data_IF_383545756872
#
_entry.id   IF_383545756872
#
_cell.length_a   1.000
_cell.length_b   1.000
_cell.length_c   1.000
_cell.angle_alpha   90.00
_cell.angle_beta   90.00
_cell.angle_gamma   90.00
#
_symmetry.space_group_name_H-M   'P 1'
#
loop_
_entity.id
_entity.type
_entity.pdbx_description
1 polymer ?
#
# COMPACT_ATOMS: atom_id res chain seq x y z
N UNK A 1 9.43 33.99 -24.44
CA UNK A 1 8.65 32.36 -24.39
C UNK A 1 8.77 31.31 -23.05
N UNK A 2 9.81 31.59 -22.29
CA UNK A 2 10.22 31.00 -21.01
C UNK A 2 9.54 31.11 -20.50
N UNK A 3 9.18 32.58 -19.76
CA UNK A 3 7.89 32.89 -18.59
C UNK A 3 6.43 32.78 -18.79
N UNK A 4 5.99 32.74 -20.21
CA UNK A 4 4.45 31.93 -20.30
C UNK A 4 5.02 30.41 -20.17
N UNK A 5 5.89 29.68 -20.57
CA UNK A 5 5.87 28.19 -19.86
C UNK A 5 6.02 27.70 -18.90
N UNK A 6 6.42 28.82 -18.01
CA UNK A 6 6.31 28.64 -16.21
C UNK A 6 5.48 28.88 -15.84
N UNK A 7 4.29 29.89 -16.21
CA UNK A 7 3.01 30.60 -15.75
C UNK A 7 2.00 29.38 -16.09
N UNK A 8 1.88 28.75 -17.30
CA UNK A 8 1.22 28.00 -17.70
C UNK A 8 1.49 26.60 -17.13
N UNK A 9 2.72 26.40 -16.10
CA UNK A 9 2.56 25.08 -15.16
C UNK A 9 2.71 25.02 -14.09
N UNK A 10 2.84 26.63 -13.28
CA UNK A 10 2.17 26.85 -12.15
C UNK A 10 0.93 26.90 -12.02
N UNK A 11 -0.51 27.37 -12.88
CA UNK A 11 -1.77 27.19 -13.50
C UNK A 11 -2.09 25.61 -13.56
N UNK A 12 -1.58 25.00 -13.47
CA UNK A 12 -1.65 23.39 -14.06
C UNK A 12 -1.27 22.61 -12.84
N UNK A 13 -0.31 23.05 -12.29
CA UNK A 13 -0.18 22.63 -10.80
C UNK A 13 -1.15 22.95 -9.83
N UNK A 14 -1.60 24.07 -9.06
CA UNK A 14 -2.64 24.45 -8.91
C UNK A 14 -3.97 24.18 -9.32
N UNK A 15 -3.97 24.10 -10.24
CA UNK A 15 -5.44 23.64 -10.70
C UNK A 15 -5.58 21.85 -10.22
N UNK A 16 -4.47 20.95 -10.33
CA UNK A 16 -4.41 19.43 -10.21
C UNK A 16 -4.70 19.83 -8.50
N UNK A 17 -4.35 20.79 -7.64
CA UNK A 17 -3.98 20.87 -6.40
C UNK A 17 -5.66 20.62 -5.86
N UNK A 18 -6.17 22.06 -6.41
CA UNK A 18 -7.30 22.05 -6.33
C UNK A 18 -8.16 21.37 -6.73
N UNK A 19 -8.42 20.60 -7.64
CA UNK A 19 -8.93 19.38 -7.94
C UNK A 19 -9.00 18.11 -7.66
N UNK A 20 -7.49 18.09 -6.56
CA UNK A 20 -7.29 17.19 -5.61
C UNK A 20 -8.23 17.57 -4.23
N UNK A 21 -7.56 18.78 -3.86
CA UNK A 21 -8.72 18.77 -3.03
C UNK A 21 -10.29 18.82 -2.78
N UNK A 22 -10.92 18.91 -4.05
CA UNK A 22 -12.22 19.44 -3.84
C UNK A 22 -12.53 17.57 -4.20
N UNK A 23 -12.33 16.70 -4.72
CA UNK A 23 -12.44 15.51 -4.94
C UNK A 23 -12.49 14.88 -3.68
N UNK A 24 -11.31 14.96 -2.98
CA UNK A 24 -11.39 14.89 -1.48
C UNK A 24 -12.49 15.41 -0.28
N UNK A 25 -12.94 16.62 -0.35
CA UNK A 25 -13.49 17.09 -0.09
C UNK A 25 -15.28 16.41 -0.02
N UNK A 26 -15.96 16.24 -1.92
CA UNK A 26 -16.81 15.66 -2.11
C UNK A 26 -16.82 13.94 -1.78
N UNK A 27 -15.73 13.47 -1.65
CA UNK A 27 -15.67 11.42 -0.94
C UNK A 27 -15.83 12.10 0.46
N UNK A 28 -15.56 13.24 1.11
CA UNK A 28 -15.52 12.78 2.46
C UNK A 28 -17.30 13.34 3.02
N UNK A 29 -17.68 13.95 2.06
CA UNK A 29 -18.91 14.80 2.11
C UNK A 29 -19.68 13.43 1.95
N UNK A 30 -19.43 12.77 0.64
CA UNK A 30 -20.54 11.67 0.30
C UNK A 30 -20.35 10.70 1.23
N UNK A 31 -19.33 10.55 2.20
CA UNK A 31 -19.03 8.93 3.51
C UNK A 31 -20.19 9.84 4.99
N UNK A 32 -19.89 11.16 4.47
CA UNK A 32 -20.80 11.85 6.09
C UNK A 32 -22.08 11.44 6.12
N UNK A 33 -22.49 11.78 4.78
CA UNK A 33 -23.57 11.53 4.20
C UNK A 33 -24.29 10.09 4.65
N UNK A 34 -23.94 8.99 3.45
CA UNK A 34 -23.96 7.53 3.97
C UNK A 34 -23.61 6.85 5.09
N UNK A 35 -23.05 7.42 6.13
CA UNK A 35 -22.65 6.65 7.08
C UNK A 35 -24.43 6.89 7.94
N UNK A 36 -24.83 7.89 7.88
CA UNK A 36 -26.35 8.04 8.59
C UNK A 36 -27.50 6.79 7.81
N UNK A 37 -27.66 6.39 6.77
CA UNK A 37 -28.43 5.49 6.55
C UNK A 37 -28.23 3.85 5.72
N UNK A 38 -26.70 3.68 6.24
CA UNK A 38 -25.93 2.44 5.47
C UNK A 38 -26.25 1.36 7.11
N UNK A 39 -26.55 0.20 7.03
CA UNK A 39 -26.49 -0.81 7.48
C UNK A 39 -25.08 -1.03 8.35
N UNK A 40 -25.42 -0.92 9.86
CA UNK A 40 -24.06 -1.63 10.54
C UNK A 40 -23.78 -3.05 10.36
N UNK A 41 -22.83 -3.38 10.46
CA UNK A 41 -22.54 -4.82 10.86
C UNK A 41 -21.24 -4.72 11.99
N UNK A 42 -21.44 -6.31 12.54
CA UNK A 42 -20.54 -6.06 13.34
C UNK A 42 -19.19 -6.38 13.18
N UNK A 43 -18.65 -6.55 13.64
CA UNK A 43 -16.79 -6.87 13.03
C UNK A 43 -16.59 -8.14 12.79
N UNK A 44 -17.04 -9.06 13.65
CA UNK A 44 -17.17 -10.31 13.98
C UNK A 44 -18.29 -10.80 12.40
N UNK A 45 -19.07 -10.18 12.44
CA UNK A 45 -20.10 -10.54 10.67
C UNK A 45 -19.04 -10.32 9.60
N UNK A 46 -18.20 -9.30 9.35
CA UNK A 46 -17.28 -8.93 8.49
C UNK A 46 -16.12 -9.83 8.59
N UNK A 47 -15.67 -10.04 9.55
CA UNK A 47 -14.61 -11.45 9.77
C UNK A 47 -14.99 -12.80 9.17
N UNK A 48 -16.54 -13.21 9.57
CA UNK A 48 -16.97 -14.04 9.11
C UNK A 48 -17.47 -14.39 7.21
N UNK A 49 -17.70 -13.42 6.68
CA UNK A 49 -17.60 -12.92 5.35
C UNK A 49 -16.53 -13.21 4.55
N UNK A 50 -15.29 -12.38 5.34
CA UNK A 50 -14.26 -12.76 4.41
C UNK A 50 -13.35 -14.05 4.79
N UNK A 51 -14.27 -15.17 5.62
CA UNK A 51 -13.32 -16.62 5.52
C UNK A 51 -14.29 -17.31 4.51
N UNK A 52 -15.78 -16.48 4.32
CA UNK A 52 -16.37 -17.55 2.60
C UNK A 52 -15.57 -16.56 1.56
N UNK A 53 -14.87 -15.60 1.32
CA UNK A 53 -14.77 -14.69 0.66
C UNK A 53 -13.56 -15.43 -0.80
N UNK A 54 -13.82 -15.18 -1.96
CA UNK A 54 -12.71 -15.43 -3.19
C UNK A 54 -12.02 -14.79 -3.19
N UNK A 55 -12.28 -13.11 -3.03
CA UNK A 55 -11.10 -12.23 -3.35
C UNK A 55 -11.74 -11.15 -2.02
N UNK A 56 -10.75 -10.58 -1.71
CA UNK A 56 -10.92 -9.56 -1.05
C UNK A 56 -9.54 -8.27 -1.61
N UNK A 57 -10.18 -7.11 -1.41
CA UNK A 57 -9.28 -5.79 -1.90
C UNK A 57 -9.60 -5.00 -0.54
N UNK A 58 -8.27 -4.56 0.60
CA UNK A 58 -8.59 -3.98 2.07
C UNK A 58 -7.78 -2.43 1.73
N UNK A 59 -8.75 -1.35 1.56
CA UNK A 59 -7.49 -0.32 1.31
C UNK A 59 -7.49 0.59 3.06
N UNK A 60 -6.31 0.58 3.52
CA UNK A 60 -6.08 1.59 4.89
C UNK A 60 -4.84 2.43 4.72
N UNK A 61 -4.75 3.75 5.79
CA UNK A 61 -3.74 4.22 5.99
C UNK A 61 -3.22 4.20 7.36
N UNK A 62 -4.39 3.07 8.61
CA UNK A 62 -3.37 3.18 9.77
C UNK A 62 -3.85 1.45 9.88
N UNK A 63 -2.82 1.59 10.87
CA UNK A 63 -3.26 -0.03 10.95
C UNK A 63 -4.30 -0.36 11.49
N UNK A 64 -4.62 -2.02 10.95
CA UNK A 64 -5.97 -2.70 10.82
C UNK A 64 -6.07 -3.54 12.30
N UNK A 65 -7.03 -3.39 12.31
CA UNK A 65 -7.16 -4.06 13.73
C UNK A 65 -6.78 -5.45 14.11
N UNK A 66 -6.37 -6.01 14.72
CA UNK A 66 -6.10 -7.64 14.60
C UNK A 66 -6.85 -8.34 14.30
N UNK A 67 -8.26 -8.65 14.71
CA UNK A 67 -9.40 -9.55 14.39
C UNK A 67 -9.39 -9.28 13.09
N UNK A 68 -9.19 -8.19 12.21
CA UNK A 68 -9.41 -8.02 10.67
C UNK A 68 -8.60 -8.67 10.12
N UNK A 69 -7.25 -8.21 10.47
CA UNK A 69 -6.17 -8.61 9.95
C UNK A 69 -5.89 -10.24 9.58
N UNK A 70 -6.26 -10.54 11.28
CA UNK A 70 -6.09 -12.49 11.39
C UNK A 70 -6.95 -13.08 10.34
N UNK A 71 -8.47 -12.06 10.26
CA UNK A 71 -9.60 -12.40 8.94
C UNK A 71 -8.53 -12.61 7.64
N UNK A 72 -7.81 -11.60 7.29
CA UNK A 72 -7.52 -11.64 5.59
C UNK A 72 -6.71 -12.28 5.73
N UNK A 73 -5.71 -13.15 6.80
CA UNK A 73 -4.51 -13.84 6.80
C UNK A 73 -5.12 -15.40 6.50
N UNK A 74 -6.26 -15.14 7.08
CA UNK A 74 -6.91 -16.77 7.06
C UNK A 74 -7.63 -17.15 5.53
N UNK A 75 -8.34 -15.35 4.86
CA UNK A 75 -8.21 -15.57 3.45
C UNK A 75 -7.43 -15.82 2.86
N UNK A 76 -6.43 -15.24 2.31
CA UNK A 76 -5.41 -15.71 2.30
C UNK A 76 -4.30 -16.95 1.86
N UNK A 77 -4.48 -17.49 3.56
CA UNK A 77 -3.77 -18.83 3.58
C UNK A 77 -5.15 -19.96 3.18
N UNK A 78 -6.26 -19.79 2.48
CA UNK A 78 -7.25 -20.74 2.45
C UNK A 78 -7.02 -20.83 0.78
N UNK A 79 -6.99 -19.75 0.20
CA UNK A 79 -7.26 -19.41 -0.96
C UNK A 79 -5.87 -19.27 -1.99
N UNK A 80 -5.04 -19.15 -1.49
CA UNK A 80 -3.91 -18.90 -1.83
C UNK A 80 -3.61 -17.35 -2.76
N UNK A 81 -3.03 -16.92 -3.49
CA UNK A 81 -1.68 -15.85 -4.13
C UNK A 81 -3.56 -15.31 -5.08
N UNK A 82 -3.20 -13.99 -4.95
CA UNK A 82 -4.26 -13.28 -5.50
C UNK A 82 -5.82 -13.36 -5.11
N UNK A 83 -6.40 -13.85 -3.38
CA UNK A 83 -7.02 -13.28 -2.92
C UNK A 83 -7.21 -12.48 -2.15
N UNK A 84 -6.14 -11.81 -2.21
CA UNK A 84 -5.89 -10.62 -1.11
C UNK A 84 -5.10 -9.44 -1.64
N UNK A 85 -5.70 -8.51 -1.87
CA UNK A 85 -4.94 -7.36 -2.22
C UNK A 85 -5.27 -6.46 -1.00
N UNK A 86 -4.04 -5.78 -0.25
CA UNK A 86 -3.89 -4.85 0.61
C UNK A 86 -3.38 -3.69 0.19
N UNK A 87 -4.09 -2.44 0.08
CA UNK A 87 -3.61 -1.07 -0.57
C UNK A 87 -3.07 -0.43 0.77
N UNK A 88 -2.12 0.38 0.81
CA UNK A 88 -1.24 0.95 1.92
C UNK A 88 -1.06 2.02 1.48
N UNK A 89 -1.55 2.84 2.72
CA UNK A 89 -1.30 4.63 1.89
C UNK A 89 -0.79 5.00 3.36
N UNK A 90 0.95 6.25 3.26
CA UNK A 90 1.17 6.78 4.41
C UNK A 90 1.64 5.89 5.64
N UNK A 91 1.71 4.58 5.76
CA UNK A 91 2.50 3.96 6.38
C UNK A 91 3.71 3.71 6.24
N UNK A 92 4.23 4.69 7.17
CA UNK A 92 5.66 4.48 7.24
C UNK A 92 6.82 2.93 8.32
N UNK A 93 5.53 2.34 8.63
CA UNK A 93 6.19 1.61 9.83
C UNK A 93 6.35 0.14 9.00
N UNK A 94 7.86 0.16 8.57
CA UNK A 94 8.53 -0.76 7.70
C UNK A 94 8.04 -2.17 8.75
N UNK A 95 8.01 -2.76 9.98
CA UNK A 95 8.06 -4.30 10.64
C UNK A 95 6.22 -3.77 10.32
N UNK A 96 5.55 -3.05 10.41
CA UNK A 96 3.78 -3.32 10.05
C UNK A 96 3.83 -3.85 8.75
N UNK A 97 4.79 -3.01 7.61
CA UNK A 97 4.60 -3.38 6.59
C UNK A 97 4.87 -5.09 6.13
N UNK A 98 6.54 -5.33 6.33
CA UNK A 98 6.40 -6.49 6.86
C UNK A 98 5.17 -7.79 7.03
N UNK A 99 4.90 -7.14 7.82
CA UNK A 99 3.79 -7.95 8.64
C UNK A 99 2.59 -8.46 7.91
N UNK A 100 2.29 -7.13 7.29
CA UNK A 100 1.32 -7.24 5.92
C UNK A 100 1.98 -8.14 4.31
N UNK A 101 2.85 -8.15 4.54
CA UNK A 101 3.67 -9.23 3.67
C UNK A 101 3.46 -10.79 3.50
N UNK A 102 2.55 -11.35 4.03
CA UNK A 102 2.29 -13.30 4.32
C UNK A 102 1.61 -13.76 3.09
N UNK A 103 1.61 -15.36 3.15
CA UNK A 103 1.90 -15.81 1.91
C UNK A 103 -0.04 -15.46 1.01
N UNK A 104 -0.11 -15.18 0.02
CA UNK A 104 -1.31 -15.27 -0.53
C UNK A 104 -1.75 -13.67 -0.75
N UNK A 105 -1.14 -12.70 0.14
CA UNK A 105 -1.46 -11.30 -0.22
C UNK A 105 -0.60 -10.72 -0.86
N UNK A 106 -1.17 -9.97 -1.29
CA UNK A 106 -0.21 -8.50 -2.36
C UNK A 106 -0.60 -7.53 -2.03
N UNK A 107 0.82 -6.37 -1.19
CA UNK A 107 0.44 -5.70 -0.98
C UNK A 107 1.32 -4.50 -1.67
N UNK A 108 -0.01 -3.17 -2.10
CA UNK A 108 0.52 -2.41 -2.72
C UNK A 108 0.49 -1.35 -2.21
N UNK A 109 1.04 0.03 -2.69
CA UNK A 109 1.13 0.89 -2.01
C UNK A 109 0.21 2.08 -2.89
N UNK A 110 -0.34 2.86 -2.09
CA UNK A 110 -1.81 3.69 -2.93
C UNK A 110 -1.88 5.13 -2.46
N UNK A 111 -2.34 5.80 -3.08
CA UNK A 111 -2.42 7.69 -2.93
C UNK A 111 -4.13 8.08 -3.01
N UNK A 112 -4.18 8.84 -1.89
CA UNK A 112 -5.17 9.48 -2.52
C UNK A 112 -6.75 9.18 -1.78
N UNK A 113 -7.27 8.47 -1.53
CA UNK A 113 -8.21 7.89 -0.78
C UNK A 113 -8.56 8.37 0.69
N UNK A 114 -9.87 8.46 0.78
CA UNK A 114 -10.30 9.09 1.99
C UNK A 114 -9.80 8.55 2.88
N UNK A 115 -9.28 8.93 4.21
CA UNK A 115 -9.05 8.37 5.81
C UNK A 115 -9.71 7.64 6.49
N UNK A 116 -10.44 6.48 5.38
CA UNK A 116 -11.05 5.57 6.15
C UNK A 116 -10.84 4.27 5.52
N UNK A 117 -10.28 3.41 6.90
CA UNK A 117 -10.70 2.05 6.14
C UNK A 117 -11.68 1.52 5.58
N UNK A 118 -11.36 0.90 4.32
CA UNK A 118 -12.26 0.10 3.41
C UNK A 118 -11.94 -1.23 2.60
N UNK A 119 -13.06 -2.18 3.06
CA UNK A 119 -12.72 -3.42 2.86
C UNK A 119 -14.07 -3.71 2.04
N UNK A 120 -13.13 -4.58 0.65
CA UNK A 120 -14.12 -4.99 -0.43
C UNK A 120 -14.26 -6.23 -0.64
N UNK A 121 -15.31 -6.91 -0.10
CA UNK A 121 -15.18 -8.53 -0.39
C UNK A 121 -16.11 -8.84 -2.32
N UNK A 122 -15.47 -9.89 -2.56
CA UNK A 122 -15.78 -10.14 -3.72
C UNK A 122 -16.20 -9.28 -5.15
N UNK A 123 -15.56 -8.29 -4.57
CA UNK A 123 -15.63 -7.10 -5.89
C UNK A 123 -17.51 -6.17 -5.91
N UNK A 124 -18.29 -6.83 -5.02
CA UNK A 124 -19.50 -6.65 -4.35
C UNK A 124 -19.95 -5.92 -3.47
N UNK A 125 -19.54 -6.34 -2.33
CA UNK A 125 -19.36 -6.30 -1.08
C UNK A 125 -18.53 -5.13 -0.60
N UNK A 126 -18.67 -3.53 0.01
CA UNK A 126 -17.79 -3.02 0.49
C UNK A 126 -18.40 -2.38 1.93
N UNK A 127 -17.17 -2.36 2.55
CA UNK A 127 -17.38 -2.07 4.23
C UNK A 127 -16.59 -0.71 4.78
N UNK A 128 -17.03 0.51 4.88
CA UNK A 128 -16.11 0.88 5.69
C UNK A 128 -15.64 1.22 7.21
N UNK A 129 -14.81 1.26 7.72
CA UNK A 129 -14.22 1.03 9.16
C UNK A 129 -13.84 2.47 9.39
N UNK A 130 -14.59 3.00 10.59
CA UNK A 130 -14.46 4.94 11.30
C UNK A 130 -13.05 4.10 11.88
N UNK A 131 -12.08 4.87 11.66
CA UNK A 131 -10.78 5.23 12.45
C UNK A 131 -10.89 5.97 12.86
N UNK A 132 -11.94 6.20 14.10
CA UNK A 132 -12.37 6.56 15.36
C UNK A 132 -11.33 5.61 16.51
N UNK A 133 -10.32 6.36 16.88
CA UNK A 133 -9.14 5.85 17.97
C UNK A 133 -9.66 5.23 19.28
N UNK A 134 -11.17 5.63 19.44
CA UNK A 134 -11.88 5.21 20.63
C UNK A 134 -11.15 3.23 20.49
N UNK A 135 -10.56 2.65 21.34
CA UNK A 135 -10.20 0.79 21.21
C UNK A 135 -11.53 0.32 20.99
N UNK A 136 -13.01 0.75 20.93
CA UNK A 136 -14.00 -0.35 20.40
C UNK A 136 -14.47 -0.38 19.02
N UNK A 137 -13.59 0.25 18.14
CA UNK A 137 -13.50 0.05 16.40
C UNK A 137 -15.27 0.63 15.94
N UNK A 138 -15.37 1.41 15.08
CA UNK A 138 -16.55 1.68 15.05
C UNK A 138 -17.11 0.43 14.44
N UNK A 139 -18.79 0.14 14.54
CA UNK A 139 -19.13 -0.81 13.77
C UNK A 139 -18.78 -0.77 11.84
N UNK A 140 -18.66 -1.57 11.34
CA UNK A 140 -18.64 -1.56 9.96
C UNK A 140 -19.76 -1.12 9.74
N UNK A 141 -19.51 -0.17 8.58
CA UNK A 141 -20.84 0.52 7.39
C UNK A 141 -21.11 -0.19 6.01
N UNK A 142 -21.89 -0.62 5.51
CA UNK A 142 -21.67 -0.84 4.43
C UNK A 142 -21.46 0.26 3.12
N UNK A 143 -20.97 -0.02 2.35
CA UNK A 143 -20.32 0.75 1.21
C UNK A 143 -21.32 0.88 0.36
N UNK A 144 -21.97 1.74 -0.33
CA UNK A 144 -22.59 2.15 -1.58
C UNK A 144 -21.60 2.13 -2.99
N UNK A 145 -22.14 1.56 -3.91
CA UNK A 145 -21.35 1.04 -5.13
C UNK A 145 -19.76 0.54 -4.83
N UNK A 146 -20.08 -0.47 -4.28
CA UNK A 146 -18.95 -1.53 -4.21
C UNK A 146 -18.00 -1.59 -5.34
N UNK A 147 -19.11 -1.58 -6.68
CA UNK A 147 -17.94 -2.13 -7.81
C UNK A 147 -16.87 -1.11 -7.89
N UNK A 148 -18.17 0.45 -8.14
CA UNK A 148 -17.24 1.49 -8.68
C UNK A 148 -15.67 1.65 -7.83
N UNK A 149 -16.17 1.28 -6.53
CA UNK A 149 -15.15 1.77 -5.38
C UNK A 149 -13.81 0.75 -5.68
N UNK A 150 -13.57 -0.46 -5.86
CA UNK A 150 -13.02 -1.57 -6.04
C UNK A 150 -12.08 -1.14 -7.54
N UNK A 151 -12.72 -0.94 -8.73
CA UNK A 151 -12.11 -0.19 -9.69
C UNK A 151 -11.12 0.76 -9.67
N UNK A 152 -11.84 1.92 -8.42
CA UNK A 152 -10.91 2.96 -8.02
C UNK A 152 -10.14 2.43 -7.27
N UNK A 153 -9.94 1.80 -6.48
CA UNK A 153 -9.04 0.90 -5.33
C UNK A 153 -8.10 0.52 -6.57
N UNK A 154 -8.17 -0.21 -7.62
CA UNK A 154 -7.28 -0.86 -8.91
C UNK A 154 -6.12 0.12 -9.44
N UNK A 155 -7.03 1.26 -9.82
CA UNK A 155 -6.57 2.40 -10.37
C UNK A 155 -5.65 3.21 -9.45
N UNK A 156 -5.28 2.81 -8.19
CA UNK A 156 -4.89 3.84 -7.54
C UNK A 156 -3.24 3.12 -6.74
N UNK A 157 -3.09 1.93 -6.98
CA UNK A 157 -2.11 1.08 -6.78
C UNK A 157 -0.85 1.60 -7.90
N UNK A 158 0.07 1.95 -6.77
CA UNK A 158 1.62 2.33 -7.49
C UNK A 158 2.69 1.57 -7.41
N UNK A 159 2.81 0.60 -6.56
CA UNK A 159 4.03 -0.23 -6.34
C UNK A 159 3.41 -1.28 -5.70
N UNK A 160 4.42 -2.40 -6.20
CA UNK A 160 4.21 -3.86 -5.30
C UNK A 160 5.18 -3.75 -4.17
N UNK A 161 5.20 -4.08 -2.95
CA UNK A 161 5.49 -4.32 -1.72
C UNK A 161 6.18 -5.79 -2.13
N UNK A 162 8.29 -5.97 -2.21
CA UNK A 162 8.62 -7.05 -2.63
C UNK A 162 9.83 -7.12 -1.24
N UNK A 163 10.01 -8.29 -1.77
CA UNK A 163 11.29 -8.71 -0.99
C UNK A 163 12.02 -9.52 -1.93
N UNK A 164 13.39 -8.86 -1.69
CA UNK A 164 14.35 -9.55 -2.36
C UNK A 164 15.56 -9.97 -1.78
N UNK A 165 16.53 -10.66 -2.16
CA UNK A 165 17.97 -11.58 -1.44
C UNK A 165 19.03 -11.41 -2.80
N UNK A 166 20.29 -10.89 -2.74
CA UNK A 166 20.85 -9.94 -3.56
C UNK A 166 22.52 -10.07 -3.02
N UNK A 167 23.22 -9.70 -4.26
CA UNK A 167 24.32 -9.40 -3.49
C UNK A 167 24.74 -7.86 -4.20
N UNK A 168 25.64 -7.14 -3.33
CA UNK A 168 25.33 -5.39 -4.00
C UNK A 168 26.46 -5.45 -4.84
N UNK A 169 26.43 -4.57 -6.12
CA UNK A 169 27.28 -4.59 -7.13
C UNK A 169 27.98 -3.62 -6.86
N UNK A 170 27.08 -2.35 -7.44
CA UNK A 170 28.14 -1.20 -7.34
C UNK A 170 27.08 -0.10 -6.68
N UNK A 171 27.69 0.79 -6.24
CA UNK A 171 26.87 2.10 -5.72
C UNK A 171 27.58 2.87 -5.76
N UNK A 172 26.30 4.09 -5.89
CA UNK A 172 26.24 5.54 -6.35
C UNK A 172 26.41 5.99 -5.25
N UNK A 173 27.29 6.79 -4.22
CA UNK A 173 27.08 7.82 -3.10
C UNK A 173 26.00 9.07 -3.24
N UNK A 174 26.51 9.86 -4.14
CA UNK A 174 26.13 11.13 -4.35
C UNK A 174 24.76 10.75 -5.36
N UNK A 175 24.06 9.77 -5.88
CA UNK A 175 22.68 9.90 -6.00
C UNK A 175 21.37 9.05 -5.41
N UNK A 176 22.66 8.56 -4.20
CA UNK A 176 21.61 7.22 -3.52
C UNK A 176 21.26 6.16 -4.25
N UNK A 177 21.67 5.91 -5.62
CA UNK A 177 21.44 4.28 -6.16
C UNK A 177 22.39 3.64 -5.77
N UNK A 178 22.15 2.63 -5.87
CA UNK A 178 22.13 1.19 -5.80
C UNK A 178 22.17 -0.02 -6.39
N UNK A 179 22.95 -0.83 -7.46
CA UNK A 179 22.70 -1.90 -8.21
C UNK A 179 22.74 -3.64 -7.77
N UNK A 180 21.75 -3.89 -7.12
CA UNK A 180 21.98 -5.42 -6.51
C UNK A 180 21.91 -6.68 -7.58
N UNK A 181 22.83 -7.56 -7.51
CA UNK A 181 22.90 -8.54 -8.48
C UNK A 181 22.08 -9.82 -7.61
N UNK A 182 20.67 -10.04 -8.21
CA UNK A 182 19.67 -11.18 -7.94
C UNK A 182 20.23 -12.46 -8.57
N UNK A 183 19.74 -14.14 -7.88
CA UNK A 183 19.98 -14.85 -8.81
C UNK A 183 19.42 -14.69 -10.29
N UNK A 184 19.95 -15.76 -11.21
CA UNK A 184 19.95 -15.91 -13.04
C UNK A 184 20.34 -14.66 -13.68
N UNK A 185 21.76 -13.82 -12.64
CA UNK A 185 22.29 -13.13 -13.55
C UNK A 185 21.13 -11.55 -13.60
N UNK A 186 20.46 -11.24 -13.33
CA UNK A 186 19.70 -10.08 -13.10
C UNK A 186 20.06 -9.49 -12.33
N UNK A 187 19.85 -8.09 -12.68
CA UNK A 187 20.03 -6.68 -11.68
C UNK A 187 18.54 -5.83 -11.24
N UNK A 188 19.18 -5.91 -10.22
CA UNK A 188 18.00 -4.91 -9.77
C UNK A 188 18.43 -3.51 -9.48
N UNK A 189 18.06 -2.27 -9.98
CA UNK A 189 18.64 -0.90 -9.63
C UNK A 189 17.56 -0.54 -8.54
N UNK A 190 17.93 0.07 -7.56
CA UNK A 190 17.63 0.62 -5.91
C UNK A 190 18.24 2.10 -5.62
N UNK A 191 17.11 2.52 -4.84
CA UNK A 191 17.40 3.51 -3.99
C UNK A 191 17.05 3.54 -2.95
N UNK A 192 16.91 4.41 -1.63
CA UNK A 192 16.52 4.40 -0.96
C UNK A 192 15.31 5.66 -0.87
N UNK A 193 13.79 5.57 -0.49
CA UNK A 193 13.02 6.12 0.10
C UNK A 193 13.42 7.15 0.77
N UNK A 194 14.08 7.05 1.58
CA UNK A 194 14.89 8.12 2.58
C UNK A 194 16.16 8.39 3.05
N UNK A 195 17.00 9.14 2.79
CA UNK A 195 18.50 9.81 3.10
C UNK A 195 18.51 8.27 4.20
N UNK A 196 19.48 7.80 4.43
CA UNK A 196 20.16 7.28 5.15
C UNK A 196 21.48 7.80 5.83
N UNK A 197 21.48 7.63 7.16
CA UNK A 197 22.31 8.16 8.13
C UNK A 197 23.49 7.04 8.35
N UNK A 198 23.12 6.11 8.04
CA UNK A 198 24.38 4.93 7.91
C UNK A 198 24.35 4.08 6.69
N UNK A 199 25.84 4.67 6.47
CA UNK A 199 26.33 3.92 4.92
C UNK A 199 25.73 3.23 4.51
N UNK A 200 25.48 2.40 3.23
CA UNK A 200 25.58 1.12 2.26
C UNK A 200 26.75 0.37 3.08
N UNK A 201 26.00 -0.97 3.05
CA UNK A 201 27.72 -1.93 3.33
C UNK A 201 28.24 -1.59 1.84
N UNK A 202 29.76 -2.47 2.00
CA UNK A 202 30.39 -2.56 0.90
C UNK A 202 30.24 -3.77 -0.25
N UNK A 203 30.00 -2.89 -1.34
CA UNK A 203 30.29 -3.92 -2.65
C UNK A 203 30.61 -4.95 -2.55
N UNK A 204 29.97 -6.17 -2.63
CA UNK A 204 29.82 -7.68 -2.95
C UNK A 204 29.64 -8.73 -1.21
N UNK A 205 28.75 -7.34 -0.38
CA UNK A 205 27.64 -7.86 0.66
C UNK A 205 26.19 -7.96 0.40
N UNK A 206 26.20 -9.40 0.62
CA UNK A 206 24.73 -10.15 0.60
C UNK A 206 23.82 -9.53 1.67
N UNK A 207 22.69 -9.09 0.73
CA UNK A 207 21.97 -8.34 1.51
C UNK A 207 20.28 -8.78 1.26
N UNK A 208 19.74 -8.45 1.89
CA UNK A 208 18.23 -8.61 2.01
C UNK A 208 17.36 -7.05 1.66
N UNK A 209 16.79 -7.05 0.87
CA UNK A 209 15.97 -5.70 0.32
C UNK A 209 14.64 -5.71 0.88
N UNK A 210 13.76 -4.83 1.65
CA UNK A 210 12.44 -4.29 1.50
C UNK A 210 12.05 -3.12 0.97
N UNK A 211 11.06 -3.07 -0.19
CA UNK A 211 10.91 -2.25 -0.67
C UNK A 211 9.30 -1.83 -1.71
N UNK A 212 9.25 -0.91 -2.18
CA UNK A 212 8.17 -0.77 -3.28
C UNK A 212 8.88 -0.62 -4.96
N UNK A 213 8.40 -1.76 -5.91
CA UNK A 213 8.45 -1.94 -6.99
C UNK A 213 7.21 -1.35 -7.42
N UNK A 214 7.05 0.21 -8.24
CA UNK A 214 6.23 1.34 -9.14
C UNK A 214 6.50 0.68 -10.38
N UNK A 215 5.15 0.44 -11.00
CA UNK A 215 4.51 -0.43 -12.23
C UNK A 215 5.45 0.35 -13.45
N UNK A 216 5.90 1.70 -13.57
CA UNK A 216 6.13 2.09 -14.56
C UNK A 216 7.77 2.67 -13.96
N UNK A 217 8.37 2.08 -13.20
CA UNK A 217 10.06 2.07 -12.88
C UNK A 217 10.30 0.74 -12.84
N UNK A 218 11.26 0.49 -13.29
CA UNK A 218 12.51 -0.77 -13.02
C UNK A 218 13.33 -0.47 -11.74
N UNK A 219 12.79 0.85 -11.34
CA UNK A 219 13.63 0.56 -9.92
C UNK A 219 13.07 0.72 -8.81
N UNK A 220 13.30 -0.13 -7.98
CA UNK A 220 13.01 -0.62 -6.62
C UNK A 220 13.66 0.55 -5.00
N UNK A 221 12.52 1.30 -4.78
CA UNK A 221 12.27 2.55 -3.74
C UNK A 221 12.41 1.29 -2.81
N UNK A 222 13.38 1.49 -1.81
CA UNK A 222 14.44 0.74 -0.78
C UNK A 222 13.47 1.19 0.55
N UNK A 223 12.79 0.62 1.30
CA UNK A 223 12.81 1.14 2.54
C UNK A 223 13.48 0.28 3.77
N UNK A 224 14.08 -0.77 3.66
CA UNK A 224 14.64 -1.72 4.96
C UNK A 224 15.61 -2.23 3.49
N UNK A 225 16.90 -2.43 4.04
CA UNK A 225 18.31 -3.11 3.49
C UNK A 225 18.90 -3.83 4.92
N UNK A 226 18.90 -5.02 5.32
CA UNK A 226 19.77 -5.72 5.88
C UNK A 226 20.81 -6.48 5.25
N UNK A 227 22.18 -6.26 5.68
CA UNK A 227 23.14 -7.13 5.61
C UNK A 227 22.90 -8.68 5.72
N UNK A 228 22.98 -9.89 5.16
CA UNK A 228 23.25 -11.10 5.57
C UNK A 228 24.63 -11.68 5.74
N UNK A 229 24.33 -12.15 6.92
CA UNK A 229 25.70 -12.79 7.15
C UNK A 229 26.38 -13.90 6.27
N UNK A 230 27.44 -13.74 6.03
CA UNK A 230 27.98 -14.66 5.11
C UNK A 230 27.79 -16.48 5.32
N UNK A 231 27.20 -16.90 4.79
CA UNK A 231 26.98 -18.39 3.91
C UNK A 231 28.20 -18.98 5.29
N UNK A 232 28.07 -19.89 6.33
CA UNK A 232 29.47 -20.23 6.70
C UNK A 232 29.32 -21.95 6.03
#
# INVERSE_FOLDING_TARGET
MQRLAALASVDAAARLEFLHRLFQLTATIAILDRTKMNPRISLSDLVARLESADHTIAYFNTPLPEPLLDGLRLLAGRRGRGSLDLVVEEIDDVAYLKKLNFAGASVYNGVGLPRETLVIVDRIQGYWLATDTDATGGAPVAADNAPDLYVKLLWRRFGLAVSYEGELKEIYPDTGFFCVGLEEQRELWCRFSQPRSNGLPAAGTRVQLFGWIKWNSQIMEVLELTPLDPKT
#
